data_IF_957461991511
#
_entry.id   IF_957461991511
#
_cell.length_a   1.000
_cell.length_b   1.000
_cell.length_c   1.000
_cell.angle_alpha   90.00
_cell.angle_beta   90.00
_cell.angle_gamma   90.00
#
_symmetry.space_group_name_H-M   'P 1'
#
loop_
_entity.id
_entity.type
_entity.pdbx_description
1 polymer ?
#
# COMPACT_ATOMS: atom_id res chain seq x y z
N UNK A 1 -18.41 2.36 -13.55
CA UNK A 1 -19.41 2.00 -12.57
C UNK A 1 -18.04 1.36 -11.08
N UNK A 2 -17.59 2.91 -10.58
CA UNK A 2 -16.35 2.68 -9.90
C UNK A 2 -16.22 1.98 -8.57
N UNK A 3 -17.39 1.56 -8.49
CA UNK A 3 -18.03 0.95 -6.83
C UNK A 3 -17.54 -0.51 -7.12
N UNK A 4 -17.00 -1.37 -6.81
CA UNK A 4 -16.82 -2.97 -6.88
C UNK A 4 -17.56 -3.77 -5.80
N UNK A 5 -18.93 -3.26 -6.44
CA UNK A 5 -20.19 -4.27 -5.81
C UNK A 5 -20.27 -6.05 -6.24
N UNK A 6 -19.63 -5.95 -7.33
CA UNK A 6 -20.06 -7.44 -7.93
C UNK A 6 -19.30 -8.10 -7.48
N UNK A 7 -17.66 -7.98 -7.04
CA UNK A 7 -16.76 -8.65 -6.18
C UNK A 7 -16.64 -9.11 -4.73
N UNK A 8 -17.43 -8.20 -4.37
CA UNK A 8 -18.10 -8.44 -2.96
C UNK A 8 -19.00 -9.35 -2.45
N UNK A 9 -20.15 -9.30 -3.73
CA UNK A 9 -21.11 -10.46 -3.62
C UNK A 9 -20.54 -11.37 -4.19
N UNK A 10 -19.40 -11.92 -5.09
CA UNK A 10 -18.42 -13.07 -5.32
C UNK A 10 -17.44 -14.06 -3.88
N UNK A 11 -17.31 -13.28 -3.22
CA UNK A 11 -16.28 -13.19 -2.21
C UNK A 11 -16.17 -14.31 -1.36
N UNK A 12 -15.73 -15.73 -1.63
CA UNK A 12 -16.02 -17.11 -1.10
C UNK A 12 -15.41 -17.45 0.29
N UNK A 13 -14.30 -16.10 0.63
CA UNK A 13 -13.32 -16.66 1.97
C UNK A 13 -13.48 -15.39 2.24
N UNK A 14 -12.73 -15.44 3.78
CA UNK A 14 -12.31 -14.15 4.64
C UNK A 14 -11.28 -13.91 3.99
N UNK A 15 -11.28 -12.36 3.81
CA UNK A 15 -10.10 -11.61 3.22
C UNK A 15 -8.88 -11.48 4.17
N UNK A 16 -8.18 -12.65 5.04
CA UNK A 16 -6.91 -12.85 6.03
C UNK A 16 -6.22 -11.95 5.55
N UNK A 17 -5.42 -11.32 4.26
CA UNK A 17 -4.16 -11.18 4.36
C UNK A 17 -4.11 -9.60 3.57
N UNK A 18 -5.57 -9.08 3.56
CA UNK A 18 -6.84 -7.60 3.04
C UNK A 18 -6.09 -6.89 4.74
N UNK A 19 -7.36 -7.76 5.46
CA UNK A 19 -7.00 -7.33 6.85
C UNK A 19 -5.90 -7.52 7.63
N UNK A 20 -4.97 -8.02 7.39
CA UNK A 20 -4.14 -8.24 7.94
C UNK A 20 -2.87 -6.95 7.46
N UNK A 21 -2.59 -6.52 6.21
CA UNK A 21 -2.59 -5.44 5.83
C UNK A 21 -3.20 -4.20 5.98
N UNK A 22 -4.49 -4.19 6.50
CA UNK A 22 -5.07 -2.89 7.22
C UNK A 22 -4.53 -2.90 8.35
N UNK A 23 -4.91 -3.83 9.47
CA UNK A 23 -4.26 -3.80 10.53
C UNK A 23 -3.08 -3.44 10.92
N UNK A 24 -2.21 -3.66 10.34
CA UNK A 24 -0.29 -3.91 10.22
C UNK A 24 -0.69 -2.13 9.66
N UNK A 25 -1.05 -1.48 9.37
CA UNK A 25 -0.70 -0.38 8.50
C UNK A 25 -1.24 0.58 9.50
N UNK A 26 -2.37 0.34 10.41
CA UNK A 26 -2.80 1.27 11.30
C UNK A 26 -2.36 1.24 12.50
N UNK A 27 -2.07 0.14 12.86
CA UNK A 27 -1.12 -0.03 14.05
C UNK A 27 0.28 0.45 13.86
N UNK A 28 0.92 0.42 12.76
CA UNK A 28 2.02 1.21 12.58
C UNK A 28 1.78 2.53 12.57
N UNK A 29 0.77 3.32 12.09
CA UNK A 29 0.69 4.42 11.68
C UNK A 29 0.03 5.27 12.97
N UNK A 30 -0.52 4.34 14.11
CA UNK A 30 -0.92 4.59 15.29
C UNK A 30 0.58 4.54 16.68
N UNK A 31 1.23 4.11 16.00
CA UNK A 31 2.70 4.01 16.86
C UNK A 31 3.73 5.13 16.45
N UNK A 32 3.77 5.66 14.78
CA UNK A 32 4.56 6.48 14.71
C UNK A 32 3.91 7.59 14.63
N UNK A 33 3.12 8.43 14.88
CA UNK A 33 2.34 9.65 15.39
C UNK A 33 3.29 10.13 16.36
N UNK A 34 3.69 9.59 17.44
CA UNK A 34 4.47 10.33 18.32
C UNK A 34 6.23 10.35 18.10
N UNK A 35 6.08 9.90 17.36
CA UNK A 35 7.68 9.03 16.60
C UNK A 35 8.32 10.36 15.22
N UNK A 36 7.20 10.58 14.52
CA UNK A 36 6.72 11.80 13.22
C UNK A 36 7.59 13.04 13.33
N UNK A 37 9.11 13.18 13.19
CA UNK A 37 10.18 13.95 13.29
C UNK A 37 10.80 13.80 12.02
N UNK A 38 11.73 15.17 11.63
CA UNK A 38 12.26 15.16 10.80
C UNK A 38 13.41 13.85 10.36
N UNK A 39 13.85 13.46 11.45
CA UNK A 39 15.04 12.54 11.54
C UNK A 39 14.06 11.16 11.46
N UNK A 40 13.13 11.07 11.75
CA UNK A 40 12.51 9.78 11.36
C UNK A 40 12.10 9.65 10.17
N UNK A 41 11.39 10.86 9.82
CA UNK A 41 11.71 10.71 8.03
C UNK A 41 12.49 10.35 7.23
N UNK A 42 13.69 10.83 7.54
CA UNK A 42 15.04 10.86 6.69
C UNK A 42 15.79 9.10 7.01
N UNK A 43 15.10 8.49 8.27
CA UNK A 43 15.89 7.02 8.48
C UNK A 43 14.70 6.36 7.80
N UNK A 44 13.71 6.45 7.68
CA UNK A 44 12.71 5.48 7.66
C UNK A 44 11.46 5.58 6.57
N UNK A 45 11.64 6.86 5.96
CA UNK A 45 10.67 7.00 5.35
C UNK A 45 11.64 7.23 3.51
N UNK A 46 11.17 7.18 2.42
CA UNK A 46 11.89 7.33 0.95
C UNK A 46 11.76 8.82 0.65
N UNK A 47 13.22 9.21 1.39
CA UNK A 47 13.25 10.71 0.49
C UNK A 47 13.79 10.72 -0.53
N UNK A 48 13.25 11.00 -1.51
CA UNK A 48 13.66 11.66 -2.51
C UNK A 48 15.17 12.02 -2.95
N UNK A 49 15.97 12.00 -3.82
CA UNK A 49 17.69 11.96 -4.14
C UNK A 49 18.48 11.81 -2.72
N UNK A 50 18.25 11.37 -1.74
CA UNK A 50 18.55 10.99 -0.51
C UNK A 50 18.88 9.80 -0.54
N UNK A 51 17.83 8.77 -1.04
CA UNK A 51 17.89 6.96 -0.80
C UNK A 51 17.73 6.80 -2.53
N UNK A 52 18.72 5.76 -2.35
CA UNK A 52 18.38 4.65 -3.71
C UNK A 52 17.19 4.53 -3.48
N UNK A 53 16.84 4.01 -5.27
CA UNK A 53 14.90 3.69 -5.40
C UNK A 53 15.44 2.04 -5.17
N UNK A 54 16.35 1.72 -4.67
CA UNK A 54 16.61 0.37 -4.01
C UNK A 54 16.72 -0.13 -2.65
N UNK A 55 17.20 1.18 -1.75
CA UNK A 55 17.06 0.86 -0.41
C UNK A 55 15.75 0.57 0.07
N UNK A 56 16.60 -0.01 1.67
CA UNK A 56 15.47 -0.79 2.70
C UNK A 56 13.90 -0.36 2.79
N UNK A 57 14.32 1.32 2.71
CA UNK A 57 13.42 2.94 2.50
C UNK A 57 12.09 2.63 1.83
N UNK A 58 12.59 2.17 0.62
CA UNK A 58 11.24 1.55 -0.62
C UNK A 58 10.47 0.60 0.47
N UNK A 59 10.86 -0.83 1.02
CA UNK A 59 10.00 -1.35 2.13
C UNK A 59 9.58 -0.73 3.04
N UNK A 60 10.29 0.23 3.90
CA UNK A 60 9.69 0.68 5.48
C UNK A 60 8.80 1.66 5.09
N UNK A 61 8.88 2.28 3.66
CA UNK A 61 7.79 3.25 3.67
C UNK A 61 6.67 2.64 2.68
N UNK A 62 6.34 1.68 2.29
CA UNK A 62 5.31 1.22 2.06
C UNK A 62 4.02 1.35 3.39
N UNK A 63 4.46 1.13 4.68
CA UNK A 63 3.94 1.09 6.15
C UNK A 63 3.44 2.55 6.60
N UNK A 64 4.82 3.71 6.02
CA UNK A 64 4.36 4.57 6.69
C UNK A 64 3.40 5.98 6.48
N UNK A 65 2.89 6.27 6.83
CA UNK A 65 1.50 7.59 6.41
C UNK A 65 1.67 8.80 6.90
N UNK A 66 1.66 9.83 6.18
CA UNK A 66 2.12 11.24 6.81
C UNK A 66 1.37 11.56 7.25
N UNK A 67 -0.38 11.17 7.43
CA UNK A 67 -1.34 11.76 7.84
C UNK A 67 -2.81 11.12 8.32
N UNK A 68 -3.43 11.47 8.81
CA UNK A 68 -4.76 10.50 9.17
C UNK A 68 -5.73 10.79 7.50
N UNK A 69 -6.16 11.32 6.95
CA UNK A 69 -6.50 11.04 5.52
C UNK A 69 -5.77 10.02 4.75
N UNK A 70 -4.94 10.31 4.30
CA UNK A 70 -3.99 9.39 3.61
C UNK A 70 -3.81 7.75 4.25
N UNK A 71 -3.75 7.67 5.40
CA UNK A 71 -4.04 6.40 5.78
C UNK A 71 -5.28 5.58 5.61
N UNK A 72 -6.95 6.74 5.63
CA UNK A 72 -7.74 6.11 6.03
C UNK A 72 -7.96 5.89 3.85
N UNK A 73 -7.67 6.56 3.54
CA UNK A 73 -7.78 6.84 1.84
C UNK A 73 -6.92 5.43 1.24
N UNK A 74 -6.26 4.74 1.95
CA UNK A 74 -5.52 3.63 1.40
C UNK A 74 -6.12 2.87 1.62
N UNK A 75 -6.53 2.55 3.18
CA UNK A 75 -6.96 1.65 3.58
C UNK A 75 -8.58 1.30 3.23
N UNK A 76 -9.27 2.53 2.81
CA UNK A 76 -10.56 2.52 1.85
C UNK A 76 -10.48 1.66 1.22
N UNK A 77 -9.33 2.52 0.09
CA UNK A 77 -8.83 1.53 -1.47
C UNK A 77 -8.58 0.18 -1.17
N UNK A 78 -7.75 -0.23 -0.14
CA UNK A 78 -7.80 -1.93 0.18
C UNK A 78 -8.52 -2.32 0.67
N UNK A 79 -9.49 -1.94 0.89
CA UNK A 79 -10.52 -3.23 2.04
C UNK A 79 -11.61 -2.74 0.85
N UNK A 80 -12.19 -2.23 -0.38
CA UNK A 80 -13.07 -2.07 -1.45
C UNK A 80 -12.31 -3.02 -2.13
N UNK A 81 -11.09 -3.04 -2.59
CA UNK A 81 -10.74 -4.20 -3.87
C UNK A 81 -10.08 -5.39 -3.56
N UNK A 82 -9.34 -5.38 -2.30
CA UNK A 82 -8.45 -6.21 -2.09
C UNK A 82 -9.33 -7.61 -1.79
N UNK A 83 -10.22 -7.59 -1.03
CA UNK A 83 -10.65 -9.01 -0.49
C UNK A 83 -11.44 -9.77 -1.81
N UNK A 84 -11.92 -8.71 -2.76
CA UNK A 84 -11.76 -10.15 -4.57
C UNK A 84 -10.45 -10.29 -4.76
N UNK A 85 -9.20 -9.72 -4.50
CA UNK A 85 -8.46 -10.14 -5.76
C UNK A 85 -7.66 -11.41 -4.42
N UNK A 86 -7.70 -11.04 -3.64
CA UNK A 86 -7.21 -11.81 -2.80
C UNK A 86 -7.54 -13.31 -2.84
N UNK A 87 -9.09 -13.43 -3.00
CA UNK A 87 -10.28 -14.66 -3.35
C UNK A 87 -10.09 -15.61 -4.43
N UNK A 88 -9.88 -14.61 -5.32
CA UNK A 88 -9.16 -14.94 -6.87
C UNK A 88 -7.56 -15.81 -6.83
N UNK A 89 -6.77 -15.00 -6.18
CA UNK A 89 -5.29 -15.33 -6.63
C UNK A 89 -4.91 -15.77 -5.60
N UNK A 90 -5.63 -15.95 -4.21
CA UNK A 90 -5.25 -16.47 -3.07
C UNK A 90 -4.24 -15.66 -2.08
N UNK A 91 -4.06 -15.65 -1.16
CA UNK A 91 -3.67 -15.15 -0.01
C UNK A 91 -1.94 -14.97 -0.33
N UNK A 92 -1.11 -15.90 -0.62
CA UNK A 92 0.40 -15.75 -1.09
C UNK A 92 0.85 -14.32 -2.30
N UNK A 93 -0.01 -14.98 -3.16
CA UNK A 93 0.04 -13.99 -4.66
C UNK A 93 -0.34 -12.81 -4.67
N UNK A 94 -1.75 -12.60 -3.74
CA UNK A 94 -2.33 -11.29 -3.05
C UNK A 94 -1.03 -10.49 -2.77
N UNK A 95 -0.07 -10.67 -1.65
CA UNK A 95 0.55 -10.45 -1.20
C UNK A 95 2.16 -10.12 -1.82
N UNK A 96 2.03 -10.96 -2.59
CA UNK A 96 3.49 -10.88 -3.98
C UNK A 96 3.07 -9.30 -4.49
N UNK A 97 1.96 -9.25 -4.74
CA UNK A 97 0.91 -8.40 -5.80
C UNK A 97 1.14 -6.73 -5.16
N UNK A 98 0.72 -6.71 -3.64
CA UNK A 98 1.28 -5.98 -2.90
C UNK A 98 2.43 -5.09 -2.86
N UNK A 99 3.13 -6.38 -2.73
CA UNK A 99 4.39 -5.64 -2.08
C UNK A 99 5.45 -5.68 -3.30
N UNK A 100 5.43 -6.27 -4.57
CA UNK A 100 5.95 -6.19 -5.64
C UNK A 100 5.68 -4.56 -6.26
N UNK A 101 4.17 -4.32 -6.80
CA UNK A 101 3.81 -3.37 -7.02
C UNK A 101 3.91 -2.01 -6.45
N UNK A 102 3.87 -2.48 -4.69
CA UNK A 102 4.12 -1.21 -3.67
C UNK A 102 5.89 -0.84 -4.03
N UNK A 103 6.59 -1.97 -3.96
CA UNK A 103 8.11 -1.67 -4.25
C UNK A 103 8.66 -0.79 -5.46
N UNK A 104 7.78 -1.66 -6.72
CA UNK A 104 8.05 -1.68 -7.71
C UNK A 104 7.72 0.17 -8.31
N UNK A 105 6.36 0.77 -8.00
CA UNK A 105 6.22 2.22 -7.66
C UNK A 105 6.76 3.17 -6.90
N UNK A 106 6.82 3.21 -5.64
CA UNK A 106 7.81 3.96 -4.99
C UNK A 106 9.43 3.77 -5.72
N UNK A 107 9.71 2.99 -6.23
CA UNK A 107 11.33 3.20 -6.62
C UNK A 107 11.19 3.91 -8.12
N UNK A 108 9.53 3.85 -9.35
CA UNK A 108 9.51 4.51 -10.05
C UNK A 108 9.39 6.22 -9.36
N UNK A 109 8.81 5.94 -8.25
CA UNK A 109 8.10 7.41 -8.27
C UNK A 109 9.55 8.21 -7.24
N UNK A 110 10.09 7.52 -7.00
CA UNK A 110 11.56 7.90 -5.90
C UNK A 110 12.66 8.49 -7.27
N UNK A 111 12.44 7.68 -8.53
CA UNK A 111 13.18 8.10 -9.59
C UNK A 111 12.75 9.25 -10.49
N UNK A 112 11.38 9.63 -10.52
CA UNK A 112 11.26 10.56 -11.44
C UNK A 112 10.97 12.07 -10.51
N UNK A 113 10.47 11.53 -9.32
CA UNK A 113 10.32 13.02 -8.61
C UNK A 113 11.72 13.57 -8.30
N UNK A 114 10.99 14.84 -8.29
CA UNK A 114 12.52 15.91 -8.25
C UNK A 114 12.56 16.56 -6.94
N UNK A 115 11.34 16.32 -5.64
CA UNK A 115 11.63 16.85 -4.56
C UNK A 115 10.46 16.28 -3.71
N UNK A 116 10.77 15.65 -1.80
CA UNK A 116 10.06 15.46 -1.29
C UNK A 116 10.11 13.70 -1.03
N UNK A 117 8.99 13.30 -0.19
CA UNK A 117 9.47 12.14 0.34
C UNK A 117 7.85 11.55 -0.41
N UNK A 118 8.81 10.34 -0.77
CA UNK A 118 7.71 8.95 -1.33
C UNK A 118 7.12 8.01 0.21
N UNK A 119 5.79 8.33 0.85
CA UNK A 119 5.34 7.18 1.80
C UNK A 119 4.13 6.80 1.42
N UNK A 120 3.45 5.75 2.18
CA UNK A 120 2.13 5.29 2.07
C UNK A 120 1.83 4.06 1.27
N UNK A 121 1.46 3.26 1.30
CA UNK A 121 0.75 1.93 0.22
C UNK A 121 -0.20 2.46 -0.91
N UNK A 122 -0.10 3.71 -1.02
CA UNK A 122 -0.51 4.50 -2.71
C UNK A 122 -0.35 3.60 -3.82
N UNK A 123 0.99 3.11 -3.58
CA UNK A 123 1.34 2.31 -4.96
C UNK A 123 1.04 0.76 -5.07
N UNK A 124 1.01 0.17 -3.97
CA UNK A 124 0.84 -1.38 -3.42
C UNK A 124 -0.84 -1.19 -4.02
N UNK A 125 -1.62 -0.23 -2.97
CA UNK A 125 -2.82 -0.20 -3.33
C UNK A 125 -3.22 -0.03 -4.92
N UNK A 126 -2.93 0.96 -6.10
CA UNK A 126 -2.98 1.09 -7.27
C UNK A 126 -2.47 0.05 -7.93
N UNK A 127 -1.99 -1.20 -7.56
CA UNK A 127 -1.24 -2.32 -8.44
C UNK A 127 -2.74 -3.18 -7.68
N UNK A 128 -3.03 -3.24 -6.52
CA UNK A 128 -4.18 -4.44 -6.24
C UNK A 128 -5.81 -3.67 -7.33
N UNK A 129 -5.66 -2.37 -7.21
CA UNK A 129 -6.72 -1.90 -8.14
C UNK A 129 -6.22 -2.10 -9.62
N UNK A 130 -4.99 -2.36 -10.27
CA UNK A 130 -4.85 -2.59 -11.37
C UNK A 130 -5.23 -4.44 -11.55
N UNK A 131 -5.04 -4.98 -10.53
CA UNK A 131 -5.04 -6.87 -10.39
C UNK A 131 -6.49 -6.69 -10.66
N UNK A 132 -7.54 -6.20 -10.00
CA UNK A 132 -8.97 -6.34 -9.33
C UNK A 132 -9.27 -5.91 -11.52
N UNK A 133 -9.00 -4.72 -11.54
CA UNK A 133 -9.99 -4.50 -13.42
C UNK A 133 -9.01 -5.97 -14.53
N UNK A 134 -7.63 -6.64 -13.91
CA UNK A 134 -7.66 -7.94 -14.50
C UNK A 134 -8.21 -9.35 -14.79
N UNK A 135 -8.71 -9.05 -13.33
CA UNK A 135 -9.86 -10.49 -12.67
C UNK A 135 -11.02 -10.02 -13.07
N UNK A 136 -11.65 -8.81 -12.95
CA UNK A 136 -12.98 -8.67 -12.76
C UNK A 136 -13.30 -7.59 -14.08
N UNK A 137 -13.36 -7.70 -15.53
CA UNK A 137 -13.49 -7.00 -16.66
C UNK A 137 -14.99 -6.44 -16.75
#
# INVERSE_FOLDING_TARGET
>A
MFIPLVAERMRKRFPAATVLLISLNIFLFLITIPLASDKFWHRWGLVMQLHSPFSVNVVTSLFLHAGLFHVLLNMWFLWVYGGGVEDACGRVRFLLIYLLSGMAGQSVEAVLGSVGRVVGSGAAVSGIMGAYLVLFP
#
